data_IF_478424226107
#
_entry.id   IF_478424226107
#
_cell.length_a   1.000
_cell.length_b   1.000
_cell.length_c   1.000
_cell.angle_alpha   90.00
_cell.angle_beta   90.00
_cell.angle_gamma   90.00
#
_symmetry.space_group_name_H-M   'P 1'
#
loop_
_entity.id
_entity.type
_entity.pdbx_description
1 polymer ?
#
# COMPACT_ATOMS: atom_id res chain seq x y z
N UNK A 1 -15.98 -16.68 -9.58
CA UNK A 1 -15.65 -16.57 -8.10
C UNK A 1 -15.98 -15.51 -7.71
N UNK A 2 -16.44 -15.58 -6.38
CA UNK A 2 -16.77 -14.62 -5.36
C UNK A 2 -14.97 -14.38 -4.79
N UNK A 3 -14.88 -13.32 -4.63
CA UNK A 3 -13.44 -12.68 -4.26
C UNK A 3 -13.28 -12.94 -3.16
N UNK A 4 -12.02 -13.62 -2.66
CA UNK A 4 -11.61 -13.80 -0.91
C UNK A 4 -11.93 -13.15 -0.06
N UNK A 5 -12.17 -11.32 -0.45
CA UNK A 5 -11.74 -10.53 0.55
C UNK A 5 -13.60 -10.54 0.87
N UNK A 6 -14.50 -9.94 -0.33
CA UNK A 6 -15.90 -9.67 -0.05
C UNK A 6 -16.38 -10.81 0.91
N UNK A 7 -15.57 -12.20 0.66
CA UNK A 7 -16.19 -13.50 1.33
C UNK A 7 -16.07 -13.42 2.93
N UNK A 8 -14.90 -12.70 3.18
CA UNK A 8 -14.16 -12.58 4.77
C UNK A 8 -14.80 -11.56 4.80
N UNK A 9 -15.74 -10.28 4.35
CA UNK A 9 -16.37 -9.31 5.09
C UNK A 9 -17.84 -9.61 5.31
N UNK A 10 -18.29 -10.72 4.24
CA UNK A 10 -19.86 -11.19 3.98
C UNK A 10 -19.55 -12.00 5.53
N UNK A 11 -18.72 -13.11 5.50
CA UNK A 11 -18.59 -13.95 7.00
C UNK A 11 -18.74 -13.08 8.71
N UNK A 12 -18.06 -12.03 8.38
CA UNK A 12 -17.84 -10.76 9.41
C UNK A 12 -19.37 -10.33 9.36
N UNK A 13 -19.93 -9.70 8.56
CA UNK A 13 -21.35 -9.51 8.93
C UNK A 13 -22.54 -10.41 9.73
N UNK A 14 -22.26 -11.62 8.90
CA UNK A 14 -22.76 -13.16 9.73
C UNK A 14 -22.71 -13.39 11.06
N UNK A 15 -21.36 -13.39 11.50
CA UNK A 15 -20.89 -13.21 12.44
C UNK A 15 -21.56 -11.93 14.06
N UNK A 16 -22.51 -11.41 13.27
CA UNK A 16 -22.78 -10.09 13.89
C UNK A 16 -22.04 -9.10 14.33
N UNK A 17 -20.50 -8.90 13.03
CA UNK A 17 -19.68 -8.16 12.89
C UNK A 17 -18.77 -7.99 14.70
N UNK A 18 -18.59 -9.93 14.91
CA UNK A 18 -17.75 -9.75 16.39
C UNK A 18 -16.47 -9.31 15.95
N UNK A 19 -15.88 -8.08 16.98
CA UNK A 19 -14.41 -7.61 17.07
C UNK A 19 -13.74 -8.80 18.23
N UNK A 20 -12.36 -9.44 17.21
CA UNK A 20 -12.04 -10.30 18.29
C UNK A 20 -10.29 -10.73 17.85
N UNK A 21 -9.64 -11.49 18.22
CA UNK A 21 -8.26 -11.93 17.77
C UNK A 21 -8.05 -12.09 16.29
N UNK A 22 -7.54 -11.76 15.15
CA UNK A 22 -7.16 -11.46 13.97
C UNK A 22 -5.76 -12.30 13.82
N UNK A 23 -6.12 -13.23 13.35
CA UNK A 23 -4.91 -14.34 13.15
C UNK A 23 -4.69 -15.13 11.81
N UNK A 24 -3.58 -15.16 10.74
CA UNK A 24 -4.04 -16.58 9.86
C UNK A 24 -3.23 -17.32 10.50
N UNK A 25 -2.29 -17.62 11.38
CA UNK A 25 -1.90 -18.57 11.69
C UNK A 25 -1.41 -18.67 12.97
N UNK A 26 -1.17 -19.78 14.21
CA UNK A 26 -1.21 -19.88 15.35
C UNK A 26 -0.26 -21.25 15.59
N UNK A 27 0.25 -21.34 16.96
CA UNK A 27 0.73 -22.61 17.28
C UNK A 27 0.33 -24.11 17.15
N UNK A 28 -0.72 -23.90 16.83
CA UNK A 28 -1.89 -25.18 16.91
C UNK A 28 -2.38 -25.40 15.31
N UNK A 29 -2.33 -24.30 14.71
CA UNK A 29 -2.29 -24.57 13.04
C UNK A 29 -1.19 -24.56 11.75
N UNK A 30 -1.19 -25.12 10.90
CA UNK A 30 -0.34 -24.99 9.69
C UNK A 30 0.25 -23.64 9.49
N UNK A 31 1.07 -23.21 9.13
CA UNK A 31 1.69 -22.25 9.04
C UNK A 31 0.88 -21.50 7.76
N UNK A 32 0.84 -20.29 7.76
CA UNK A 32 -0.20 -19.71 6.68
C UNK A 32 1.35 -19.67 5.32
N UNK A 33 2.01 -19.47 5.79
CA UNK A 33 3.41 -19.55 4.21
C UNK A 33 3.48 -20.84 3.39
N UNK A 34 3.17 -22.23 4.15
CA UNK A 34 2.50 -23.51 3.85
C UNK A 34 1.69 -23.20 3.14
N UNK A 35 0.64 -23.15 3.38
CA UNK A 35 -0.59 -23.05 2.35
C UNK A 35 -0.20 -22.43 1.59
N UNK A 36 0.59 -21.23 1.26
CA UNK A 36 0.86 -19.94 0.25
C UNK A 36 2.21 -20.85 -0.98
N UNK A 37 2.61 -21.33 -0.36
CA UNK A 37 4.05 -22.34 -0.80
C UNK A 37 3.54 -23.82 -1.94
N UNK A 38 1.75 -24.18 -1.32
CA UNK A 38 1.63 -25.55 -1.71
C UNK A 38 0.41 -24.86 -3.14
N UNK A 39 0.10 -23.34 -2.54
CA UNK A 39 -0.43 -22.55 -3.98
C UNK A 39 -0.11 -22.51 -4.45
N UNK A 40 1.43 -22.95 -4.82
CA UNK A 40 2.42 -22.04 -5.86
C UNK A 40 2.38 -20.48 -6.09
N UNK A 41 1.81 -19.82 -4.50
CA UNK A 41 2.14 -18.37 -4.57
C UNK A 41 3.02 -17.81 -4.07
N UNK A 42 3.77 -16.61 -4.20
CA UNK A 42 5.20 -15.69 -3.75
C UNK A 42 4.04 -15.74 -2.37
N UNK A 43 5.23 -16.22 -1.21
CA UNK A 43 4.90 -15.63 0.13
C UNK A 43 4.92 -14.31 1.01
N UNK A 44 6.11 -13.54 -0.17
CA UNK A 44 5.96 -12.11 -0.19
C UNK A 44 4.96 -11.13 -0.42
N UNK A 45 3.93 -11.27 -1.03
CA UNK A 45 3.30 -11.08 -1.67
C UNK A 45 2.27 -11.41 -1.05
N UNK A 46 1.60 -12.35 -0.54
CA UNK A 46 0.27 -12.97 -0.44
C UNK A 46 0.56 -12.68 1.51
N UNK A 47 1.45 -12.43 1.79
CA UNK A 47 1.77 -12.03 3.16
C UNK A 47 1.38 -10.29 3.27
N UNK A 48 1.69 -9.59 2.27
CA UNK A 48 1.46 -7.95 2.61
C UNK A 48 -0.08 -7.81 2.52
N UNK A 49 -0.96 -8.71 1.57
CA UNK A 49 -2.41 -8.75 1.15
C UNK A 49 -3.09 -9.46 2.77
N UNK A 50 -2.26 -10.20 3.33
CA UNK A 50 -2.99 -10.53 4.47
C UNK A 50 -2.94 -9.68 5.74
N UNK A 51 -1.55 -9.01 6.14
CA UNK A 51 -1.07 -8.25 6.76
C UNK A 51 -1.68 -6.80 6.58
N UNK A 52 -1.87 -6.54 6.10
CA UNK A 52 -3.13 -4.84 5.68
C UNK A 52 -4.43 -5.47 5.50
N UNK A 53 -4.93 -6.74 5.46
CA UNK A 53 -5.95 -7.08 5.74
C UNK A 53 -6.46 -7.13 7.69
N UNK A 54 -5.37 -7.96 8.02
CA UNK A 54 -5.50 -8.22 9.48
C UNK A 54 -5.25 -6.45 10.10
N UNK A 55 -4.40 -5.65 9.57
CA UNK A 55 -4.22 -4.57 10.06
C UNK A 55 -5.54 -3.38 10.00
N UNK A 56 -6.36 -3.70 8.89
CA UNK A 56 -7.04 -2.58 8.57
C UNK A 56 -8.62 -3.28 8.84
N UNK A 57 -8.68 -4.20 9.32
CA UNK A 57 -10.13 -4.71 9.61
C UNK A 57 -10.70 -4.28 10.93
N UNK A 58 -11.62 -4.30 11.63
CA UNK A 58 -11.55 -4.46 12.84
C UNK A 58 -11.31 -5.77 13.98
N UNK A 59 -10.94 -5.12 15.15
CA UNK A 59 -10.17 -6.77 15.26
C UNK A 59 -8.67 -6.07 16.07
N UNK A 60 -8.01 -7.30 16.64
CA UNK A 60 -7.07 -6.71 17.19
C UNK A 60 -6.15 -7.88 16.33
N UNK A 61 -5.18 -7.40 15.82
CA UNK A 61 -3.90 -8.32 14.53
C UNK A 61 -3.24 -9.18 15.54
N UNK A 62 -2.83 -10.41 15.67
CA UNK A 62 -1.70 -11.23 16.00
C UNK A 62 -0.62 -11.99 15.55
N UNK A 63 0.30 -12.09 15.66
CA UNK A 63 1.00 -12.14 14.89
C UNK A 63 2.00 -13.33 15.29
N UNK A 64 1.54 -14.72 14.91
CA UNK A 64 2.71 -15.54 15.35
C UNK A 64 4.21 -15.15 15.06
N UNK A 65 4.72 -16.22 16.06
CA UNK A 65 6.33 -15.58 15.82
C UNK A 65 6.95 -16.64 14.29
N UNK A 66 7.71 -15.56 13.19
CA UNK A 66 8.01 -16.17 12.13
C UNK A 66 7.36 -15.70 10.99
N UNK A 67 6.18 -15.52 11.36
CA UNK A 67 5.44 -15.10 10.01
C UNK A 67 5.97 -13.65 9.79
N UNK A 68 6.67 -12.89 10.31
CA UNK A 68 7.06 -11.46 9.87
C UNK A 68 8.57 -12.15 8.78
N UNK A 69 8.53 -13.13 8.88
CA UNK A 69 10.20 -13.50 7.81
C UNK A 69 9.48 -14.91 7.17
N UNK A 70 8.49 -15.05 6.46
CA UNK A 70 7.18 -16.14 6.29
C UNK A 70 7.86 -17.26 6.35
N UNK A 71 7.84 -17.51 7.51
CA UNK A 71 8.27 -19.28 7.88
C UNK A 71 7.65 -20.01 7.98
N UNK A 72 8.12 -20.63 6.57
CA UNK A 72 7.25 -22.45 6.48
C UNK A 72 7.32 -23.24 7.34
N UNK A 73 6.10 -24.26 7.46
CA UNK A 73 6.03 -25.08 8.37
C UNK A 73 5.21 -26.32 8.19
N UNK A 74 5.61 -27.57 7.64
CA UNK A 74 4.31 -28.56 7.38
C UNK A 74 4.41 -29.67 8.49
N UNK A 75 4.86 -29.40 9.55
CA UNK A 75 4.94 -30.54 10.44
C UNK A 75 4.55 -29.40 12.23
N UNK A 76 4.26 -30.01 13.69
CA UNK A 76 4.01 -29.60 14.27
C UNK A 76 5.47 -29.12 15.13
N UNK A 77 6.76 -30.06 14.87
CA UNK A 77 7.64 -29.47 15.19
C UNK A 77 8.38 -28.19 14.68
N UNK A 78 8.19 -28.47 12.87
CA UNK A 78 8.49 -26.96 12.48
C UNK A 78 7.58 -26.08 12.67
N UNK A 79 6.09 -25.71 12.48
CA UNK A 79 6.06 -24.72 13.13
C UNK A 79 6.12 -24.04 14.14
N UNK A 80 6.57 -24.91 15.51
CA UNK A 80 7.17 -24.82 16.45
C UNK A 80 8.82 -24.45 16.91
N UNK A 81 8.98 -24.45 15.49
CA UNK A 81 10.63 -23.80 15.51
C UNK A 81 10.40 -22.99 15.58
N UNK A 82 11.88 -22.10 16.51
CA UNK A 82 12.00 -21.15 17.09
C UNK A 82 12.52 -20.31 15.86
N UNK A 83 12.01 -19.23 15.31
CA UNK A 83 12.51 -17.81 14.63
C UNK A 83 13.76 -17.67 14.56
N UNK A 84 14.46 -17.57 13.27
CA UNK A 84 15.82 -17.17 12.67
C UNK A 84 15.77 -15.97 12.26
N UNK A 85 16.36 -15.12 13.25
CA UNK A 85 16.18 -13.34 13.23
C UNK A 85 16.69 -12.64 11.96
N UNK A 86 17.92 -13.70 12.07
CA UNK A 86 18.94 -13.23 10.93
C UNK A 86 18.63 -13.90 9.44
N UNK A 87 17.60 -14.46 9.04
CA UNK A 87 17.27 -14.83 7.83
C UNK A 87 16.08 -14.71 7.07
N UNK A 88 15.59 -13.15 7.42
CA UNK A 88 14.63 -12.65 7.24
C UNK A 88 14.85 -11.70 5.73
N UNK A 89 13.81 -12.08 4.81
CA UNK A 89 13.63 -10.70 3.96
C UNK A 89 13.61 -8.89 4.74
N UNK A 90 14.57 -8.25 3.48
CA UNK A 90 14.16 -6.48 4.77
C UNK A 90 13.10 -6.28 4.17
N UNK A 91 12.70 -6.73 2.91
CA UNK A 91 11.37 -6.09 2.51
C UNK A 91 9.83 -6.45 2.99
N UNK A 92 10.00 -7.50 4.20
CA UNK A 92 9.14 -7.59 4.53
C UNK A 92 8.55 -7.24 5.88
N UNK A 93 9.30 -7.34 6.55
CA UNK A 93 10.02 -6.95 7.85
C UNK A 93 9.82 -5.34 7.80
N UNK A 94 10.30 -4.66 6.99
CA UNK A 94 9.98 -3.19 6.44
C UNK A 94 8.47 -2.82 6.06
N UNK A 95 7.66 -3.65 5.53
CA UNK A 95 6.06 -3.79 5.22
C UNK A 95 5.73 -3.97 6.65
N UNK A 96 5.86 -4.83 7.42
CA UNK A 96 5.25 -5.07 9.12
C UNK A 96 5.12 -3.60 9.69
N UNK A 97 6.40 -3.20 9.52
CA UNK A 97 6.66 -2.05 10.63
C UNK A 97 5.70 -0.95 9.92
N UNK A 98 6.05 -0.45 8.58
CA UNK A 98 4.97 0.39 8.08
C UNK A 98 4.15 0.28 8.03
N UNK A 99 2.60 -0.82 8.00
CA UNK A 99 1.39 -1.10 8.36
C UNK A 99 0.80 -1.00 9.81
N UNK A 100 1.88 -1.34 10.63
CA UNK A 100 1.83 -1.57 12.30
C UNK A 100 1.77 -0.04 12.42
N UNK A 101 2.78 1.39 11.64
CA UNK A 101 2.97 2.35 11.76
C UNK A 101 1.93 2.88 11.43
N UNK A 102 1.43 2.62 10.17
CA UNK A 102 -0.02 3.22 10.02
C UNK A 102 -1.21 2.74 10.84
N UNK A 103 -1.09 1.67 11.07
CA UNK A 103 -2.50 1.25 12.20
C UNK A 103 -2.28 2.04 13.51
N UNK A 104 -0.97 2.16 14.08
CA UNK A 104 -1.02 3.14 14.96
C UNK A 104 -1.29 4.77 14.95
N UNK A 105 -0.55 5.11 13.51
CA UNK A 105 -1.04 6.55 13.18
C UNK A 105 -2.28 6.84 12.86
N UNK A 106 -3.43 6.04 12.28
CA UNK A 106 -4.62 6.23 11.94
C UNK A 106 -5.81 5.46 12.86
N UNK A 107 -6.30 6.15 14.09
CA UNK A 107 -7.18 5.76 15.23
C UNK A 107 -8.61 5.03 14.16
N UNK A 108 -9.21 5.31 12.93
CA UNK A 108 -9.99 5.21 12.30
C UNK A 108 -9.75 3.51 11.84
N UNK A 109 -8.17 3.13 11.21
CA UNK A 109 -8.07 1.41 11.16
C UNK A 109 -8.27 0.80 12.14
N UNK A 110 -8.39 1.33 13.84
CA UNK A 110 -8.74 0.64 15.06
C UNK A 110 -10.38 0.61 15.88
N UNK A 111 -10.97 1.91 15.48
CA UNK A 111 -12.38 2.27 16.34
C UNK A 111 -13.03 2.31 15.11
N UNK A 112 -12.74 2.71 13.90
CA UNK A 112 -13.93 3.08 12.81
C UNK A 112 -14.52 2.18 12.46
N UNK A 113 -15.88 2.25 11.91
CA UNK A 113 -16.90 1.35 10.77
C UNK A 113 -15.65 0.62 9.98
N UNK A 114 -16.39 -0.30 9.10
CA UNK A 114 -15.62 -0.81 8.32
C UNK A 114 -17.20 -1.61 7.59
N UNK A 115 -16.88 -0.94 6.20
CA UNK A 115 -17.85 -1.43 4.61
C UNK A 115 -17.52 -1.65 3.61
N UNK A 116 -17.71 -2.41 3.25
CA UNK A 116 -17.85 -2.23 1.69
C UNK A 116 -18.26 -1.84 0.69
N UNK A 117 -17.42 -1.11 0.13
CA UNK A 117 -17.63 0.77 -0.97
C UNK A 117 -18.44 -0.64 -2.14
N UNK A 118 -17.30 -0.79 -2.85
CA UNK A 118 -17.55 -1.44 -4.47
C UNK A 118 -16.61 -3.05 -4.50
N UNK A 119 -16.79 -4.16 -5.06
CA UNK A 119 -15.98 -4.85 -5.16
C UNK A 119 -16.53 -5.61 -6.90
N UNK A 120 -15.25 -5.68 -7.42
CA UNK A 120 -15.58 -6.03 -9.43
C UNK A 120 -14.36 -6.97 -9.18
N UNK A 121 -14.91 -8.44 -9.54
CA UNK A 121 -13.53 -9.28 -9.45
C UNK A 121 -13.27 -9.78 -8.34
N UNK A 122 -11.53 -9.77 -7.93
CA UNK A 122 -10.75 -9.94 -6.57
C UNK A 122 -10.69 -8.36 -6.63
N UNK A 123 -10.73 -7.32 -7.09
CA UNK A 123 -10.89 -6.19 -6.46
C UNK A 123 -11.84 -5.77 -5.72
N UNK A 124 -11.22 -4.92 -4.17
CA UNK A 124 -12.27 -4.91 -3.09
C UNK A 124 -12.03 -3.57 -3.04
N UNK A 125 -12.86 -2.41 -2.37
CA UNK A 125 -12.53 -1.52 -1.76
C UNK A 125 -13.46 -1.44 -0.26
N UNK A 126 -12.86 -1.31 0.31
CA UNK A 126 -13.42 -1.30 2.13
C UNK A 126 -13.08 0.70 2.31
N UNK A 127 -13.93 1.04 3.05
CA UNK A 127 -14.28 2.59 3.90
C UNK A 127 -14.39 2.17 5.46
N UNK A 128 -13.53 2.86 6.09
CA UNK A 128 -13.39 3.11 7.78
C UNK A 128 -13.55 4.32 7.55
N UNK A 129 -14.30 4.65 8.78
CA UNK A 129 -14.97 5.79 9.36
C UNK A 129 -14.98 6.02 10.66
N UNK A 130 -14.33 7.18 11.15
CA UNK A 130 -14.37 7.24 12.79
C UNK A 130 -13.85 8.97 12.77
N UNK A 131 -15.19 9.33 13.83
CA UNK A 131 -15.26 10.95 13.81
C UNK A 131 -15.08 11.40 12.43
N UNK A 132 -14.22 12.37 12.48
CA UNK A 132 -13.87 13.21 10.95
C UNK A 132 -13.33 12.74 9.72
N UNK A 133 -12.41 11.31 10.25
CA UNK A 133 -11.62 10.90 9.27
C UNK A 133 -12.18 9.52 8.98
N UNK A 134 -11.98 9.78 7.04
CA UNK A 134 -12.61 8.40 6.54
C UNK A 134 -11.63 7.87 5.43
N UNK A 135 -10.91 6.69 5.64
CA UNK A 135 -9.93 6.14 4.73
C UNK A 135 -10.78 5.07 3.97
N UNK A 136 -9.88 4.67 2.99
CA UNK A 136 -10.44 3.87 1.93
C UNK A 136 -9.18 3.02 1.45
N UNK A 137 -9.05 1.35 1.61
CA UNK A 137 -8.45 0.30 1.40
C UNK A 137 -9.03 -0.25 0.49
N UNK A 138 -7.66 -0.69 -0.05
CA UNK A 138 -8.00 -1.14 -2.06
C UNK A 138 -7.35 -2.58 -1.74
N UNK A 139 -7.59 -3.63 -1.86
CA UNK A 139 -7.04 -4.92 -2.70
C UNK A 139 -7.36 -5.30 -3.57
N UNK A 140 -6.41 -5.84 -4.49
CA UNK A 140 -6.20 -6.76 -5.60
C UNK A 140 -6.22 -7.88 -5.51
N UNK A 141 -6.67 -8.74 -5.10
CA UNK A 141 -6.18 -10.33 -5.15
C UNK A 141 -6.47 -10.95 -6.26
N UNK A 142 -6.58 -10.64 -8.01
CA UNK A 142 -6.48 -10.56 -9.27
C UNK A 142 -5.27 -11.30 -9.38
N UNK A 143 -4.86 -11.92 -10.62
CA UNK A 143 -4.05 -11.65 -11.75
C UNK A 143 -3.97 -10.66 -12.41
N UNK A 144 -4.49 -9.60 -12.38
CA UNK A 144 -4.51 -8.50 -13.47
C UNK A 144 -4.76 -7.04 -12.72
N UNK A 145 -4.32 -6.34 -13.33
CA UNK A 145 -4.66 -4.90 -13.35
C UNK A 145 -6.24 -4.78 -13.20
N UNK A 146 -6.91 -4.23 -11.98
CA UNK A 146 -8.27 -3.81 -12.14
C UNK A 146 -8.41 -2.57 -11.83
N UNK A 147 -9.50 -1.98 -12.20
CA UNK A 147 -10.02 -0.78 -11.65
C UNK A 147 -11.02 -0.51 -11.34
N UNK A 148 -11.38 0.29 -10.37
CA UNK A 148 -13.54 0.35 -9.55
C UNK A 148 -13.21 1.82 -9.63
N UNK A 149 -14.52 2.41 -9.77
CA UNK A 149 -14.93 4.30 -9.40
C UNK A 149 -15.68 3.74 -7.45
N UNK A 150 -15.27 5.01 -7.42
CA UNK A 150 -15.72 5.44 -6.03
C UNK A 150 -16.72 6.42 -5.84
N UNK A 151 -18.04 6.55 -5.88
CA UNK A 151 -17.84 8.29 -5.80
C UNK A 151 -18.44 8.82 -4.43
N UNK A 152 -17.56 8.07 -3.26
CA UNK A 152 -18.25 8.25 -1.76
C UNK A 152 -16.56 8.94 -1.15
N UNK A 153 -16.21 9.88 -1.75
CA UNK A 153 -15.53 11.03 -1.73
C UNK A 153 -15.72 12.48 -1.72
N UNK A 154 -15.78 13.31 -0.60
CA UNK A 154 -15.72 15.29 -1.02
C UNK A 154 -15.55 15.47 -2.12
N UNK A 155 -15.87 15.81 -2.73
CA UNK A 155 -15.66 17.43 -4.11
C UNK A 155 -14.36 17.93 -3.71
N UNK A 156 -13.53 18.09 -4.23
CA UNK A 156 -12.28 18.86 -4.40
C UNK A 156 -11.13 18.19 -3.52
N UNK A 157 -11.54 16.94 -3.31
CA UNK A 157 -10.88 16.09 -2.11
C UNK A 157 -9.49 15.11 -3.44
N UNK A 158 -8.27 14.72 -3.20
CA UNK A 158 -7.77 13.33 -3.43
C UNK A 158 -7.56 12.38 -2.43
N UNK A 159 -7.45 11.28 -3.00
CA UNK A 159 -7.02 9.78 -2.40
C UNK A 159 -5.41 9.95 -2.27
N UNK A 160 -4.85 9.88 -1.05
CA UNK A 160 -3.40 9.53 -1.07
C UNK A 160 -3.09 8.55 -0.48
N UNK A 161 -2.44 7.94 -1.22
CA UNK A 161 -2.03 6.00 -1.09
C UNK A 161 -1.14 6.09 0.15
N UNK A 162 -1.05 5.56 1.15
CA UNK A 162 -0.03 5.40 2.36
C UNK A 162 0.79 4.12 1.86
N UNK A 163 0.75 3.32 1.03
CA UNK A 163 2.12 1.98 0.71
C UNK A 163 2.47 2.43 -0.33
N UNK A 164 1.48 2.29 -1.78
CA UNK A 164 2.23 2.54 -3.03
C UNK A 164 2.40 3.65 -3.93
N UNK A 165 1.77 4.50 -2.66
CA UNK A 165 2.45 6.08 -3.54
C UNK A 165 1.64 6.40 -4.23
N UNK A 166 0.41 5.74 -4.73
CA UNK A 166 -0.76 5.99 -5.43
C UNK A 166 -2.06 7.43 -5.11
N UNK A 167 -2.17 8.20 -6.31
CA UNK A 167 -2.30 9.21 -6.11
C UNK A 167 -4.06 9.21 -6.98
N UNK A 168 -5.32 9.06 -6.39
CA UNK A 168 -6.17 8.98 -7.13
C UNK A 168 -6.95 10.24 -7.22
N UNK A 169 -7.21 11.09 -8.06
CA UNK A 169 -8.42 12.72 -8.27
C UNK A 169 -9.60 12.07 -8.43
N UNK A 170 -10.64 13.02 -8.43
CA UNK A 170 -11.77 12.99 -8.66
C UNK A 170 -11.86 13.01 -10.90
N UNK A 171 -12.12 12.50 -11.32
CA UNK A 171 -12.60 12.46 -12.82
C UNK A 171 -13.69 13.47 -13.71
N UNK A 172 -13.65 13.69 -14.75
CA UNK A 172 -14.68 14.54 -15.31
C UNK A 172 -16.20 13.81 -15.39
N UNK A 173 -16.56 12.62 -14.27
CA UNK A 173 -18.09 12.48 -14.35
C UNK A 173 -18.02 11.92 -12.91
N UNK A 174 -17.01 12.82 -11.70
CA UNK A 174 -17.36 12.90 -10.52
C UNK A 174 -17.29 11.69 -9.66
N UNK A 175 -15.88 10.82 -10.54
CA UNK A 175 -15.85 9.40 -9.69
C UNK A 175 -14.35 9.30 -9.31
N UNK A 176 -13.82 8.85 -8.66
CA UNK A 176 -12.66 8.61 -8.21
C UNK A 176 -12.12 7.27 -8.82
N UNK A 177 -11.78 6.90 -9.97
CA UNK A 177 -10.91 5.67 -10.36
C UNK A 177 -9.57 5.04 -9.30
N UNK A 178 -10.00 4.25 -8.80
CA UNK A 178 -8.73 3.22 -7.92
C UNK A 178 -8.25 2.61 -8.87
N UNK A 179 -6.84 2.43 -9.44
CA UNK A 179 -6.73 1.46 -10.26
C UNK A 179 -5.55 0.77 -9.24
N UNK A 180 -6.13 -0.36 -9.15
CA UNK A 180 -4.21 -1.44 -8.46
C UNK A 180 -4.00 -2.38 -9.23
N UNK A 181 -2.79 -2.33 -9.50
CA UNK A 181 -2.24 -3.90 -10.20
C UNK A 181 -2.34 -5.29 -9.57
N UNK A 182 -2.54 -5.87 -9.99
CA UNK A 182 -2.60 -7.42 -9.72
C UNK A 182 -1.56 -7.50 -7.98
N UNK A 183 -2.24 -8.61 -7.38
CA UNK A 183 -2.29 -9.04 -6.16
C UNK A 183 -1.69 -8.09 -4.91
N UNK A 184 -1.77 -6.50 -5.32
CA UNK A 184 -1.79 -5.25 -5.00
C UNK A 184 -2.79 -4.83 -3.75
N UNK A 185 -2.27 -3.64 -2.71
CA UNK A 185 -2.98 -3.30 -1.88
C UNK A 185 -2.93 -2.16 -1.48
N UNK A 186 -3.35 -1.19 -1.22
CA UNK A 186 -3.49 0.15 -0.81
C UNK A 186 -4.39 0.85 -0.11
N UNK A 187 -4.13 1.73 1.12
CA UNK A 187 -4.94 2.30 2.14
C UNK A 187 -4.28 4.15 1.23
N UNK A 188 -5.75 4.79 1.71
CA UNK A 188 -5.90 5.96 1.26
C UNK A 188 -6.26 7.19 2.05
N UNK A 189 -5.63 7.74 2.12
CA UNK A 189 -6.31 9.16 2.97
C UNK A 189 -7.26 9.64 2.12
N UNK A 190 -7.85 10.86 2.89
CA UNK A 190 -8.84 12.25 2.38
C UNK A 190 -8.06 13.26 2.27
N UNK A 191 -7.36 14.30 1.20
CA UNK A 191 -6.76 14.93 1.32
C UNK A 191 -7.14 16.24 0.46
N UNK A 192 -7.18 17.37 0.63
CA UNK A 192 -7.87 18.16 -0.50
C UNK A 192 -6.49 18.44 -1.43
N UNK A 193 -7.31 18.44 -3.03
CA UNK A 193 -6.51 18.41 -3.92
C UNK A 193 -5.72 20.16 -4.07
N UNK A 194 -4.43 19.22 -4.04
CA UNK A 194 -2.92 21.00 -3.83
C UNK A 194 -2.93 21.48 -5.29
N UNK A 195 -2.91 20.28 -6.60
CA UNK A 195 -3.19 20.43 -7.42
C UNK A 195 -1.38 20.14 -7.96
N UNK A 196 -0.77 21.38 -9.12
CA UNK A 196 0.78 21.17 -9.13
C UNK A 196 1.09 22.16 -8.26
N UNK A 197 2.18 21.80 -7.61
CA UNK A 197 2.93 22.52 -7.02
C UNK A 197 3.88 23.93 -7.36
N UNK A 198 3.24 24.75 -7.93
CA UNK A 198 3.42 25.81 -8.85
C UNK A 198 5.10 26.46 -8.54
N UNK A 199 4.88 26.80 -7.55
CA UNK A 199 6.28 27.60 -6.45
C UNK A 199 7.39 26.32 -6.84
N UNK A 200 7.15 24.80 -6.59
CA UNK A 200 7.92 23.97 -6.36
C UNK A 200 8.39 23.43 -7.84
N UNK A 201 7.81 23.70 -8.55
CA UNK A 201 7.74 23.30 -10.35
C UNK A 201 8.73 24.54 -11.19
N UNK A 202 8.63 26.10 -10.60
CA UNK A 202 9.41 26.96 -10.62
C UNK A 202 10.79 27.20 -10.06
N UNK A 203 11.07 26.67 -9.24
CA UNK A 203 12.10 26.49 -8.22
C UNK A 203 13.51 25.27 -9.24
N UNK A 204 12.15 24.08 -9.36
CA UNK A 204 13.15 23.20 -9.53
C UNK A 204 13.75 23.52 -11.15
N UNK A 205 12.85 24.62 -12.27
CA UNK A 205 13.43 25.16 -13.72
C UNK A 205 13.93 25.82 -13.59
N UNK A 206 13.85 26.49 -12.38
CA UNK A 206 15.26 27.63 -12.30
C UNK A 206 16.57 27.14 -12.04
N UNK A 207 16.98 25.92 -11.78
CA UNK A 207 17.72 25.34 -10.84
C UNK A 207 18.39 24.76 -12.67
N UNK A 208 17.35 24.50 -13.52
CA UNK A 208 18.14 23.74 -14.44
C UNK A 208 18.36 25.33 -15.87
N UNK A 209 17.67 26.18 -15.73
CA UNK A 209 18.40 27.14 -16.40
C UNK A 209 19.18 28.13 -16.05
N UNK A 210 19.75 27.72 -14.57
CA UNK A 210 21.01 28.80 -14.17
C UNK A 210 21.85 27.44 -14.15
N UNK A 211 21.34 26.03 -14.52
CA UNK A 211 22.50 25.32 -14.78
C UNK A 211 23.15 25.39 -16.71
N UNK A 212 21.90 25.46 -17.14
CA UNK A 212 22.32 26.20 -18.75
C UNK A 212 23.06 27.09 -18.82
N UNK A 213 22.58 28.36 -18.34
CA UNK A 213 23.56 29.54 -18.27
C UNK A 213 24.63 29.62 -17.83
N UNK A 214 24.84 28.57 -17.15
CA UNK A 214 26.08 28.37 -16.29
C UNK A 214 27.31 27.59 -17.34
N UNK A 215 26.90 26.40 -17.74
CA UNK A 215 27.90 25.80 -19.22
C UNK A 215 27.63 26.41 -20.08
N UNK A 216 26.87 27.48 -20.61
CA UNK A 216 26.80 28.25 -22.12
C UNK A 216 27.85 29.42 -21.67
N UNK A 217 28.34 30.02 -20.69
CA UNK A 217 29.23 30.88 -19.41
C UNK A 217 30.56 29.91 -20.04
N UNK A 218 30.54 28.93 -19.32
CA UNK A 218 32.01 28.08 -19.65
C UNK A 218 32.39 27.76 -20.78
N UNK A 219 31.61 27.18 -21.34
CA UNK A 219 31.73 27.20 -22.88
C UNK A 219 32.33 28.27 -23.91
N UNK A 220 31.65 29.04 -23.61
CA UNK A 220 32.34 30.77 -24.24
C UNK A 220 33.06 31.37 -23.85
N UNK A 221 33.60 30.86 -22.40
CA UNK A 221 35.05 31.48 -22.17
C UNK A 221 36.25 30.26 -22.48
N UNK A 222 35.88 28.86 -22.26
CA UNK A 222 36.52 28.27 -22.90
C UNK A 222 36.86 28.51 -24.63
N UNK A 223 36.28 28.81 -25.51
CA UNK A 223 36.29 29.02 -26.57
C UNK A 223 37.11 30.52 -26.65
N UNK A 224 36.90 30.93 -25.99
CA UNK A 224 38.31 32.56 -25.99
C UNK A 224 39.00 32.09 -25.69
N UNK A 225 39.60 31.30 -24.69
CA UNK A 225 40.58 30.76 -24.22
C UNK A 225 41.51 29.93 -25.33
N UNK A 226 40.81 29.02 -26.12
CA UNK A 226 41.64 28.07 -27.14
C UNK A 226 41.76 29.19 -28.66
N UNK A 227 40.89 30.19 -28.71
CA UNK A 227 41.38 31.25 -29.66
C UNK A 227 42.66 32.30 -29.46
N UNK A 228 42.79 32.08 -27.64
CA UNK A 228 44.15 32.67 -27.92
C UNK A 228 45.55 32.22 -27.81
N UNK A 229 45.21 30.62 -27.61
CA UNK A 229 46.36 29.62 -28.07
C UNK A 229 46.81 29.31 -29.51
N UNK A 230 46.04 29.63 -30.39
CA UNK A 230 46.02 29.67 -31.66
C UNK A 230 47.10 30.78 -32.70
N UNK A 231 47.07 31.65 -31.81
CA UNK A 231 47.98 33.26 -32.40
C UNK A 231 49.22 33.59 -31.98
N UNK A 232 50.05 32.62 -31.40
CA UNK A 232 51.62 32.67 -30.87
C UNK A 232 52.06 31.48 -31.71
#
# INVERSE_FOLDING_TARGET
MVPPVKKLYETWLNTGKREGLLYVDNAYTDRFTRKVVEGHLNPETTWKLALTYMYTTPGVPIVFQGSEIPMDGDTMEDVLKMVQFNSGSDKIQKFFQRISAIRKQFPVLSYGDFNLVDSKGALSVFKRTYKDKTMFISFNNDTETKTVSVKDVPEGMQLNGLLGDNIVRENEQDEYKIALDRESVEIYTIEEDKGLNWLFIGMVVGIFVAFVIFIMILSYKQRKRNGKSLMI
#
